data_IF_672739757811
#
_entry.id   IF_672739757811
#
_cell.length_a   1.000
_cell.length_b   1.000
_cell.length_c   1.000
_cell.angle_alpha   90.00
_cell.angle_beta   90.00
_cell.angle_gamma   90.00
#
_symmetry.space_group_name_H-M   'P 1'
#
loop_
_entity.id
_entity.type
_entity.pdbx_description
1 polymer ?
#
# COMPACT_ATOMS: atom_id res chain seq x y z
N UNK A 1 -6.19 -4.36 -9.98
CA UNK A 1 -5.86 -2.74 -10.53
C UNK A 1 -4.73 -2.50 -10.98
N UNK A 2 -4.85 -2.25 -12.46
CA UNK A 2 -3.65 -1.45 -13.17
C UNK A 2 -3.79 -0.25 -13.52
N UNK A 3 -4.88 0.65 -12.61
CA UNK A 3 -4.89 1.95 -13.41
C UNK A 3 -3.82 3.06 -12.76
N UNK A 4 -3.31 3.60 -13.61
CA UNK A 4 -2.60 5.21 -13.28
C UNK A 4 -3.33 6.65 -13.59
N UNK A 5 -2.51 7.50 -13.14
CA UNK A 5 -2.95 8.54 -13.16
C UNK A 5 -1.80 9.76 -14.29
N UNK A 6 -2.34 10.21 -14.87
CA UNK A 6 -1.68 10.71 -15.83
C UNK A 6 -1.53 12.02 -16.29
N UNK A 7 -1.14 13.07 -16.54
CA UNK A 7 -1.09 14.80 -16.57
C UNK A 7 -1.57 14.38 -18.28
N UNK A 8 -2.88 14.75 -18.78
CA UNK A 8 -3.04 15.00 -20.12
C UNK A 8 -2.83 16.26 -20.70
N UNK A 9 -1.46 16.73 -21.38
CA UNK A 9 -1.31 17.74 -21.78
C UNK A 9 -2.61 18.77 -22.67
N UNK A 10 -3.11 17.63 -23.74
CA UNK A 10 -3.65 18.33 -24.39
C UNK A 10 -5.41 18.89 -24.18
N UNK A 11 -5.67 18.23 -22.98
CA UNK A 11 -6.85 18.59 -21.99
C UNK A 11 -6.58 19.87 -21.04
N UNK A 12 -4.78 19.31 -20.66
CA UNK A 12 -4.48 20.23 -19.72
C UNK A 12 -5.55 19.38 -17.94
N UNK A 13 -5.64 18.31 -17.86
CA UNK A 13 -6.25 17.53 -17.11
C UNK A 13 -5.32 16.04 -16.50
N UNK A 14 -5.93 15.95 -15.34
CA UNK A 14 -6.04 14.31 -14.88
C UNK A 14 -6.39 13.28 -15.23
N UNK A 15 -5.99 12.45 -16.18
CA UNK A 15 -6.77 11.65 -16.95
C UNK A 15 -6.45 10.05 -16.09
N UNK A 16 -7.14 9.30 -16.32
CA UNK A 16 -7.33 8.03 -15.54
C UNK A 16 -7.65 6.98 -16.49
N UNK A 17 -6.18 6.13 -16.28
CA UNK A 17 -6.81 4.66 -17.10
C UNK A 17 -5.87 4.02 -17.02
N UNK A 18 -5.84 2.37 -17.50
CA UNK A 18 -4.98 1.67 -17.52
C UNK A 18 -3.75 1.72 -18.04
N UNK A 19 -3.13 1.39 -17.29
CA UNK A 19 -1.19 0.87 -17.60
C UNK A 19 -1.07 0.01 -18.77
N UNK A 20 -0.23 0.68 -19.54
CA UNK A 20 -0.27 -0.06 -21.10
C UNK A 20 1.19 -0.10 -21.17
N UNK A 21 1.25 -1.09 -21.63
CA UNK A 21 3.23 -1.04 -22.65
C UNK A 21 3.56 -0.32 -23.41
N UNK A 22 4.59 0.74 -22.86
CA UNK A 22 5.29 1.59 -23.39
C UNK A 22 5.04 3.10 -22.41
N UNK A 23 4.20 2.67 -21.38
CA UNK A 23 3.96 4.02 -20.48
C UNK A 23 5.09 3.95 -19.51
N UNK A 24 5.87 5.42 -19.73
CA UNK A 24 6.57 5.97 -18.71
C UNK A 24 6.18 6.70 -17.61
N UNK A 25 7.20 6.52 -16.49
CA UNK A 25 7.17 7.65 -15.38
C UNK A 25 8.37 8.07 -14.66
N UNK A 26 8.54 8.87 -14.30
CA UNK A 26 10.08 8.97 -13.40
C UNK A 26 9.40 7.77 -11.80
N UNK A 27 10.55 7.97 -11.34
CA UNK A 27 10.03 7.34 -9.63
C UNK A 27 9.21 7.88 -8.87
N UNK A 28 8.73 9.18 -8.79
CA UNK A 28 7.71 9.51 -8.07
C UNK A 28 6.38 9.46 -8.58
N UNK A 29 6.19 9.43 -10.11
CA UNK A 29 4.77 9.01 -10.34
C UNK A 29 4.38 7.64 -10.03
N UNK A 30 5.40 6.25 -10.43
CA UNK A 30 5.20 4.88 -9.92
C UNK A 30 5.10 4.86 -8.24
N UNK A 31 5.88 5.58 -7.18
CA UNK A 31 5.42 5.44 -6.14
C UNK A 31 3.72 5.86 -6.18
N UNK A 32 3.39 7.15 -6.32
CA UNK A 32 2.05 7.57 -6.50
C UNK A 32 1.34 6.77 -7.38
N UNK A 33 1.17 6.59 -7.98
CA UNK A 33 0.45 5.29 -8.83
C UNK A 33 0.38 4.15 -7.83
N UNK A 34 1.51 3.75 -7.22
CA UNK A 34 1.30 2.49 -6.32
C UNK A 34 0.29 3.02 -5.00
N UNK A 35 1.25 4.03 -4.66
CA UNK A 35 0.38 4.70 -3.10
C UNK A 35 -0.98 5.43 -2.95
N UNK A 36 -1.48 6.00 -3.85
CA UNK A 36 -2.47 7.06 -4.24
C UNK A 36 -3.81 6.37 -4.77
N UNK A 37 -3.21 5.55 -6.18
CA UNK A 37 -4.31 5.26 -6.78
C UNK A 37 -4.01 3.76 -6.26
N UNK A 38 -3.63 3.12 -6.19
CA UNK A 38 -3.51 1.56 -5.96
C UNK A 38 -3.35 0.76 -6.96
N UNK A 39 -2.13 1.10 -7.80
CA UNK A 39 -1.86 0.58 -9.02
C UNK A 39 -0.99 -0.96 -9.00
N UNK A 40 -1.39 -2.26 -8.71
CA UNK A 40 -0.74 -3.16 -8.91
C UNK A 40 0.45 -3.69 -9.89
N UNK A 41 -0.28 -2.74 -11.05
CA UNK A 41 1.32 -2.80 -12.29
C UNK A 41 2.21 -1.92 -11.79
N UNK A 42 1.72 -0.37 -11.53
CA UNK A 42 3.12 0.43 -10.96
C UNK A 42 3.60 -0.55 -9.94
N UNK A 43 2.85 -0.92 -8.65
CA UNK A 43 3.70 -1.90 -7.66
C UNK A 43 4.69 -2.83 -8.05
N UNK A 44 4.06 -3.32 -8.91
CA UNK A 44 5.17 -4.23 -9.53
C UNK A 44 6.54 -4.01 -10.73
N UNK A 45 6.22 -3.14 -11.08
CA UNK A 45 6.86 -1.94 -11.83
C UNK A 45 8.31 -1.65 -10.56
N UNK A 46 7.89 -0.82 -9.89
CA UNK A 46 8.57 -0.31 -8.57
C UNK A 46 9.51 -1.58 -7.70
N UNK A 47 8.50 -2.72 -7.97
CA UNK A 47 9.41 -3.51 -7.07
C UNK A 47 10.97 -4.13 -8.12
N UNK A 48 10.40 -4.16 -9.36
CA UNK A 48 11.32 -4.35 -10.65
C UNK A 48 12.63 -3.71 -10.08
N UNK A 49 12.48 -2.25 -10.34
CA UNK A 49 13.45 -1.64 -10.36
C UNK A 49 14.32 -1.13 -8.91
N UNK A 50 13.16 -1.58 -8.06
CA UNK A 50 14.35 -1.51 -6.82
C UNK A 50 14.77 -2.94 -6.69
N UNK A 51 14.83 -3.96 -7.57
CA UNK A 51 15.44 -5.26 -7.35
C UNK A 51 16.91 -4.95 -8.66
N UNK A 52 16.57 -4.21 -9.70
CA UNK A 52 17.57 -3.71 -10.63
C UNK A 52 18.43 -2.68 -9.97
N UNK A 53 17.66 -1.79 -8.99
CA UNK A 53 19.04 -1.01 -8.01
C UNK A 53 20.00 -1.25 -7.31
N UNK A 54 19.01 -2.31 -6.13
CA UNK A 54 20.05 -3.36 -5.72
C UNK A 54 20.96 -3.89 -5.85
N UNK A 55 20.71 -4.56 -7.21
CA UNK A 55 21.63 -5.27 -7.82
C UNK A 55 23.06 -4.48 -8.50
N UNK A 56 22.68 -3.15 -9.21
CA UNK A 56 23.35 -2.81 -9.88
C UNK A 56 23.97 -1.37 -9.20
N UNK A 57 23.48 -0.64 -7.95
CA UNK A 57 23.70 0.18 -7.89
C UNK A 57 23.57 1.36 -8.09
N UNK A 58 25.04 2.18 -8.49
CA UNK A 58 25.45 3.03 -8.80
C UNK A 58 25.28 3.29 -10.15
N UNK A 59 25.49 1.63 -10.96
CA UNK A 59 25.23 1.64 -12.56
C UNK A 59 23.61 1.67 -13.11
N UNK A 60 22.66 1.79 -11.82
CA UNK A 60 21.46 1.93 -12.28
C UNK A 60 21.41 3.19 -12.51
N UNK A 61 20.03 3.67 -13.19
CA UNK A 61 19.14 3.06 -14.67
C UNK A 61 20.42 2.36 -15.66
N UNK A 62 19.77 0.97 -15.77
CA UNK A 62 20.17 0.42 -17.01
C UNK A 62 19.46 0.40 -18.56
N UNK A 63 19.37 0.35 -19.29
CA UNK A 63 19.07 0.38 -20.90
C UNK A 63 17.75 -0.78 -20.77
N UNK A 64 16.29 -0.54 -20.65
CA UNK A 64 15.61 -1.39 -21.29
C UNK A 64 15.49 -2.50 -21.67
N UNK A 65 16.43 -2.28 -22.94
CA UNK A 65 16.84 -3.89 -23.71
C UNK A 65 17.54 -4.82 -22.91
N UNK A 66 17.93 -4.29 -22.00
CA UNK A 66 19.42 -5.12 -20.84
C UNK A 66 18.86 -5.96 -20.11
N UNK A 67 17.48 -5.30 -19.12
CA UNK A 67 16.49 -5.94 -18.29
C UNK A 67 16.01 -7.53 -18.41
N UNK A 68 15.24 -7.47 -19.22
CA UNK A 68 14.87 -8.28 -19.94
C UNK A 68 15.95 -9.80 -19.59
N UNK A 69 17.05 -9.72 -20.76
CA UNK A 69 18.40 -10.44 -20.74
C UNK A 69 18.81 -10.67 -19.42
N UNK A 70 18.73 -9.65 -18.35
CA UNK A 70 19.84 -9.76 -17.30
C UNK A 70 18.68 -11.07 -16.38
N UNK A 71 17.37 -10.63 -15.82
CA UNK A 71 16.53 -11.46 -15.19
C UNK A 71 16.45 -12.72 -16.09
N UNK A 72 16.44 -12.79 -17.02
CA UNK A 72 15.92 -14.11 -17.55
C UNK A 72 17.41 -14.88 -17.20
N UNK A 73 18.46 -14.04 -17.59
CA UNK A 73 19.71 -15.52 -17.31
C UNK A 73 20.17 -15.39 -15.75
N UNK A 74 19.76 -14.93 -14.93
CA UNK A 74 19.45 -15.36 -13.07
C UNK A 74 18.79 -16.70 -13.23
N UNK A 75 19.32 -17.72 -12.31
CA UNK A 75 18.78 -18.74 -11.88
C UNK A 75 17.62 -18.34 -11.00
N UNK A 76 16.88 -19.49 -10.40
CA UNK A 76 15.51 -18.81 -9.51
C UNK A 76 15.79 -18.71 -8.66
N UNK A 77 17.02 -19.25 -7.73
CA UNK A 77 17.95 -19.21 -6.49
C UNK A 77 18.68 -17.59 -6.20
N UNK A 78 19.01 -16.97 -6.89
CA UNK A 78 19.59 -15.81 -7.39
C UNK A 78 18.42 -14.71 -7.82
N UNK A 79 17.46 -14.64 -8.56
CA UNK A 79 16.39 -14.01 -8.02
C UNK A 79 16.08 -13.88 -6.96
N UNK A 80 15.55 -15.49 -6.00
CA UNK A 80 15.20 -15.34 -4.91
C UNK A 80 15.66 -14.42 -4.01
N UNK A 81 17.05 -14.79 -4.16
CA UNK A 81 18.06 -13.92 -3.29
C UNK A 81 17.94 -12.57 -3.48
N UNK A 82 17.96 -12.16 -4.62
CA UNK A 82 17.91 -10.82 -5.13
C UNK A 82 16.50 -9.88 -4.32
N UNK A 83 15.72 -10.78 -4.65
CA UNK A 83 13.99 -9.91 -4.06
C UNK A 83 14.21 -10.10 -2.27
N UNK A 84 15.16 -11.16 -1.53
CA UNK A 84 14.68 -10.83 -0.47
C UNK A 84 16.16 -9.52 0.15
N UNK A 85 17.27 -9.19 -0.94
CA UNK A 85 18.32 -8.52 -0.41
C UNK A 85 17.17 -6.87 -0.44
N UNK A 86 16.53 -7.15 -1.43
CA UNK A 86 15.55 -5.68 -2.43
C UNK A 86 14.22 -5.31 -0.82
N UNK A 87 13.60 -6.83 -0.19
CA UNK A 87 12.70 -6.42 0.05
C UNK A 87 12.57 -7.06 1.96
N UNK A 88 13.57 -8.08 1.90
CA UNK A 88 13.44 -8.25 3.44
C UNK A 88 14.38 -8.10 4.37
N UNK A 89 15.47 -7.24 3.55
CA UNK A 89 16.98 -6.85 4.55
C UNK A 89 16.17 -5.48 5.33
N UNK A 90 15.55 -4.71 4.19
CA UNK A 90 15.54 -3.02 4.87
C UNK A 90 14.39 -3.51 5.70
N UNK A 91 13.27 -4.28 5.75
CA UNK A 91 12.71 -4.69 7.03
C UNK A 91 13.01 -4.83 7.98
N UNK A 92 13.92 -5.82 8.49
CA UNK A 92 14.86 -6.40 9.28
C UNK A 92 15.78 -5.22 9.95
N UNK A 93 16.50 -4.17 8.77
CA UNK A 93 17.42 -3.16 9.25
C UNK A 93 16.16 -1.99 9.75
N UNK A 94 15.39 -1.86 9.62
CA UNK A 94 14.48 -0.96 9.98
C UNK A 94 13.75 -1.61 11.89
N UNK A 95 14.55 -2.81 11.93
CA UNK A 95 13.79 -3.15 13.51
C UNK A 95 12.39 -3.98 13.51
N UNK A 96 12.28 -4.22 12.31
CA UNK A 96 10.62 -4.81 11.86
C UNK A 96 10.91 -6.07 11.35
N UNK A 97 10.03 -7.50 12.27
CA UNK A 97 10.73 -8.77 12.21
C UNK A 97 9.74 -9.34 10.92
N UNK A 98 10.14 -9.86 9.98
CA UNK A 98 10.20 -10.61 9.32
C UNK A 98 8.95 -11.97 9.32
N UNK A 99 8.49 -12.31 10.57
CA UNK A 99 7.56 -13.25 11.11
C UNK A 99 6.15 -12.06 10.89
N UNK A 100 6.28 -10.86 11.13
CA UNK A 100 5.37 -10.29 11.74
C UNK A 100 4.71 -9.11 10.09
N UNK A 101 5.69 -8.99 9.19
CA UNK A 101 5.69 -8.20 8.49
C UNK A 101 6.47 -8.44 7.03
N UNK A 102 5.66 -8.78 6.00
CA UNK A 102 7.24 -9.27 4.86
C UNK A 102 6.36 -9.16 3.69
N UNK A 103 7.13 -8.92 2.56
CA UNK A 103 6.78 -8.92 0.97
C UNK A 103 7.20 -10.27 0.87
N UNK A 104 5.76 -10.71 0.03
CA UNK A 104 6.51 -12.31 -0.72
C UNK A 104 6.57 -12.72 -1.63
N UNK A 105 5.75 -12.06 -2.68
CA UNK A 105 6.11 -11.66 -4.06
C UNK A 105 5.23 -10.26 -4.57
N UNK A 106 5.35 -10.67 -5.93
CA UNK A 106 4.94 -9.59 -6.66
C UNK A 106 3.10 -9.28 -7.03
N UNK A 107 2.65 -7.99 -7.48
CA UNK A 107 1.20 -7.89 -7.25
C UNK A 107 0.69 -8.47 -8.47
N UNK A 108 1.41 -8.39 -9.64
CA UNK A 108 0.97 -9.17 -10.94
C UNK A 108 1.60 -10.45 -11.09
N UNK A 109 0.88 -10.97 -11.89
CA UNK A 109 0.79 -12.49 -12.74
C UNK A 109 2.29 -12.92 -13.06
N UNK A 110 2.64 -12.00 -13.92
CA UNK A 110 4.06 -11.96 -14.62
C UNK A 110 5.24 -11.86 -13.74
N UNK A 111 5.28 -10.69 -12.69
CA UNK A 111 6.00 -10.55 -11.63
C UNK A 111 5.89 -11.94 -10.61
N UNK A 112 4.94 -12.45 -10.43
CA UNK A 112 4.90 -13.67 -9.43
C UNK A 112 5.84 -15.04 -10.28
N UNK A 113 5.42 -14.86 -11.44
CA UNK A 113 6.69 -15.59 -12.52
C UNK A 113 7.90 -15.56 -12.38
N UNK A 114 8.35 -14.02 -12.00
CA UNK A 114 9.64 -13.19 -12.23
C UNK A 114 10.61 -14.18 -10.81
N UNK A 115 9.63 -14.04 -9.60
CA UNK A 115 10.39 -14.53 -8.72
C UNK A 115 9.47 -15.96 -8.31
N UNK A 116 9.89 -16.93 -8.22
CA UNK A 116 9.57 -18.22 -7.90
C UNK A 116 10.07 -18.55 -6.23
N UNK A 117 9.12 -18.72 -5.34
CA UNK A 117 8.95 -19.10 -3.94
C UNK A 117 9.17 -18.23 -2.66
N UNK A 118 9.14 -16.50 -3.46
CA UNK A 118 8.75 -15.45 -2.70
C UNK A 118 7.77 -16.01 -1.22
N UNK A 119 6.86 -16.67 -1.54
CA UNK A 119 5.75 -16.69 -0.44
C UNK A 119 4.55 -16.16 -0.59
N UNK A 120 3.85 -15.94 0.69
CA UNK A 120 2.70 -15.04 0.74
C UNK A 120 3.28 -13.71 1.42
N UNK A 121 2.68 -12.93 0.65
CA UNK A 121 2.75 -11.75 1.62
C UNK A 121 2.02 -11.32 2.38
N UNK A 122 2.37 -11.09 4.01
CA UNK A 122 1.34 -10.61 5.17
C UNK A 122 2.44 -9.43 5.84
N UNK A 123 0.97 -9.03 7.04
CA UNK A 123 1.41 -8.11 7.72
C UNK A 123 0.51 -8.35 9.17
N UNK A 124 0.63 -8.26 10.33
CA UNK A 124 -0.02 -8.17 11.69
C UNK A 124 -0.51 -6.56 11.84
N UNK A 125 -1.51 -6.16 12.31
CA UNK A 125 -2.05 -5.09 12.61
C UNK A 125 -0.59 -4.26 13.54
N UNK A 126 -0.20 -4.73 14.30
CA UNK A 126 0.94 -4.27 15.56
C UNK A 126 2.23 -3.54 14.41
N UNK A 127 2.68 -4.99 13.17
CA UNK A 127 4.14 -4.51 12.32
C UNK A 127 3.59 -2.97 11.37
N UNK A 128 2.22 -3.45 11.42
CA UNK A 128 1.48 -2.33 10.05
C UNK A 128 1.69 -1.01 11.27
N UNK A 129 1.38 -0.93 12.58
CA UNK A 129 1.30 0.47 13.63
C UNK A 129 2.88 0.78 13.70
N UNK A 130 3.77 -0.41 14.08
CA UNK A 130 5.06 -0.06 14.10
C UNK A 130 5.82 1.06 12.91
N UNK A 131 5.62 0.58 11.61
CA UNK A 131 5.88 0.92 10.56
C UNK A 131 5.36 2.18 10.17
N UNK A 132 4.33 2.67 10.49
CA UNK A 132 3.94 3.76 10.62
C UNK A 132 4.06 5.15 11.53
N UNK A 133 4.18 4.67 13.06
CA UNK A 133 5.13 5.37 13.89
C UNK A 133 6.50 5.44 13.48
N UNK A 134 7.36 4.68 13.06
CA UNK A 134 8.47 5.08 12.75
C UNK A 134 8.43 6.16 11.62
N UNK A 135 7.36 5.62 10.49
CA UNK A 135 7.44 7.11 9.36
C UNK A 135 7.20 8.27 10.15
N UNK A 136 6.13 8.32 10.93
CA UNK A 136 5.96 9.88 11.93
C UNK A 136 7.06 10.11 12.69
N UNK A 137 7.86 9.45 13.29
CA UNK A 137 9.29 9.69 14.18
C UNK A 137 10.42 10.27 12.94
N UNK A 138 10.18 10.21 11.27
CA UNK A 138 11.34 10.41 10.61
C UNK A 138 12.31 9.12 10.67
N UNK A 139 11.98 8.18 11.49
CA UNK A 139 12.97 6.97 11.75
C UNK A 139 12.98 5.71 10.26
N UNK A 140 11.61 5.87 9.31
CA UNK A 140 11.55 5.18 8.71
C UNK A 140 12.86 5.06 7.45
N UNK A 141 13.81 4.43 7.57
CA UNK A 141 15.12 4.91 6.70
C UNK A 141 15.97 5.92 7.25
N UNK A 142 15.60 7.59 6.88
CA UNK A 142 15.30 8.48 7.01
C UNK A 142 14.47 9.93 7.00
N UNK A 143 14.72 10.32 7.96
CA UNK A 143 13.82 11.29 7.56
C UNK A 143 13.18 12.37 6.63
N UNK A 144 13.97 12.30 5.51
CA UNK A 144 13.57 12.86 4.33
C UNK A 144 12.61 11.40 3.50
N UNK A 145 13.04 10.25 3.40
CA UNK A 145 12.22 9.52 3.03
C UNK A 145 11.18 9.07 3.62
N UNK A 146 11.03 8.95 5.48
CA UNK A 146 9.58 9.08 5.79
C UNK A 146 8.72 9.90 5.98
N UNK A 147 9.19 11.21 5.38
CA UNK A 147 8.01 12.85 4.93
C UNK A 147 7.56 12.36 3.56
N UNK A 148 8.54 11.91 2.84
CA UNK A 148 8.24 11.39 1.08
C UNK A 148 7.50 10.50 1.35
N UNK A 149 7.47 9.31 2.10
CA UNK A 149 6.26 8.38 1.99
C UNK A 149 5.09 8.74 2.62
N UNK A 150 4.54 9.95 3.37
CA UNK A 150 3.98 9.90 4.55
C UNK A 150 2.99 10.87 3.65
N UNK A 151 3.86 12.17 2.65
CA UNK A 151 3.13 12.92 1.30
C UNK A 151 2.21 11.89 0.97
N UNK A 152 3.30 10.72 0.22
CA UNK A 152 2.20 9.77 -0.80
C UNK A 152 1.20 9.14 -0.05
N UNK A 153 0.96 9.00 0.90
CA UNK A 153 -0.35 8.38 1.93
C UNK A 153 -1.05 9.54 1.77
N UNK A 154 -0.46 11.17 2.29
CA UNK A 154 -1.61 12.31 2.23
C UNK A 154 -2.38 12.23 0.66
N UNK A 155 -1.77 12.24 -0.59
CA UNK A 155 -2.02 12.32 -1.90
C UNK A 155 -3.10 11.19 -2.25
N UNK A 156 -3.34 10.28 -1.52
CA UNK A 156 -4.30 8.88 -1.39
C UNK A 156 -5.54 9.36 -2.22
N UNK A 157 -5.88 9.91 -3.41
CA UNK A 157 -7.09 10.30 -4.18
C UNK A 157 -8.29 10.03 -3.94
N UNK A 158 -8.84 8.61 -3.23
CA UNK A 158 -9.64 8.41 -2.71
C UNK A 158 -9.80 8.12 -1.12
N UNK A 159 -10.85 9.12 -0.40
CA UNK A 159 -11.06 8.63 0.46
C UNK A 159 -12.11 7.32 0.77
N UNK A 160 -11.84 6.35 1.19
CA UNK A 160 -13.02 5.12 1.05
C UNK A 160 -12.57 4.62 2.59
N UNK A 161 -13.44 3.40 2.80
CA UNK A 161 -13.75 2.87 3.50
C UNK A 161 -13.09 3.39 5.04
N UNK A 162 -12.13 3.08 5.96
CA UNK A 162 -11.62 3.87 7.02
C UNK A 162 -11.77 5.40 6.87
N UNK A 163 -10.84 5.80 5.67
CA UNK A 163 -10.84 7.38 5.42
C UNK A 163 -11.97 7.73 4.78
N UNK A 164 -12.78 7.17 4.45
CA UNK A 164 -14.35 8.49 3.97
C UNK A 164 -14.98 8.12 5.28
N UNK A 165 -15.17 7.99 6.70
CA UNK A 165 -15.69 8.16 7.66
C UNK A 165 -15.43 9.70 7.80
N UNK A 166 -17.44 10.06 7.98
CA UNK A 166 -17.98 11.52 7.53
C UNK A 166 -17.28 12.39 8.59
N UNK A 167 -16.70 11.69 10.03
CA UNK A 167 -16.04 12.54 10.78
C UNK A 167 -14.67 13.18 10.57
N UNK A 168 -14.52 11.84 9.50
CA UNK A 168 -12.63 13.01 9.71
C UNK A 168 -12.90 13.77 7.96
N UNK A 169 -13.96 13.98 7.59
CA UNK A 169 -14.05 15.19 6.29
C UNK A 169 -13.05 16.18 6.74
N UNK A 170 -12.65 16.75 8.21
CA UNK A 170 -12.11 17.87 7.98
C UNK A 170 -10.44 17.78 9.16
N UNK A 171 -10.24 16.37 8.79
CA UNK A 171 -9.14 15.78 9.18
C UNK A 171 -8.09 15.89 7.87
N UNK A 172 -7.07 15.90 8.28
CA UNK A 172 -5.54 15.37 7.50
C UNK A 172 -5.30 14.22 7.77
N UNK A 173 -5.66 13.06 7.15
CA UNK A 173 -5.78 11.80 6.80
C UNK A 173 -4.88 10.90 5.79
N UNK A 174 -3.88 10.79 6.33
CA UNK A 174 -2.80 10.14 5.40
C UNK A 174 -3.07 8.24 5.53
N UNK A 175 -3.49 8.08 4.49
CA UNK A 175 -4.11 6.71 4.45
C UNK A 175 -3.80 5.26 2.92
N UNK A 176 -3.79 4.31 3.21
CA UNK A 176 -3.51 3.36 2.78
C UNK A 176 -4.69 1.99 2.99
N UNK A 177 -5.10 1.49 2.27
CA UNK A 177 -5.20 0.40 2.03
C UNK A 177 -5.83 -1.03 1.12
N UNK A 178 -6.13 -1.86 1.50
CA UNK A 178 -6.08 -3.56 0.56
C UNK A 178 -7.03 -4.09 0.81
N UNK A 179 -7.70 -4.87 -0.03
CA UNK A 179 -8.59 -6.02 -0.14
C UNK A 179 -8.70 -7.14 -1.04
N UNK A 180 -9.22 -7.98 -0.10
CA UNK A 180 -8.99 -9.30 -1.06
C UNK A 180 -9.99 -10.38 -0.49
N UNK A 181 -11.17 -9.85 -1.72
CA UNK A 181 -12.45 -10.92 -1.02
C UNK A 181 -12.49 -12.24 -2.38
N UNK A 182 -13.37 -13.02 -1.91
CA UNK A 182 -14.10 -14.36 -2.68
C UNK A 182 -15.13 -14.69 -2.56
N UNK A 183 -16.08 -15.30 -3.40
CA UNK A 183 -17.07 -16.44 -2.92
C UNK A 183 -17.13 -17.68 -3.46
N UNK A 184 -17.90 -18.34 -2.65
CA UNK A 184 -18.59 -19.75 -2.93
C UNK A 184 -19.97 -19.94 -2.99
N UNK A 185 -20.12 -20.45 -3.96
CA UNK A 185 -21.83 -21.05 -3.79
C UNK A 185 -22.33 -21.24 -2.87
N UNK A 186 -23.68 -20.10 -2.58
CA UNK A 186 -24.16 -19.99 -1.27
C UNK A 186 -25.75 -19.89 -1.61
N UNK A 187 -26.79 -20.31 -0.99
CA UNK A 187 -28.26 -20.31 -1.17
C UNK A 187 -28.63 -19.11 -0.23
N UNK A 188 -29.30 -18.24 -1.28
CA UNK A 188 -29.48 -17.17 -0.29
C UNK A 188 -27.91 -15.81 -0.15
N UNK A 189 -27.20 -16.40 -0.68
CA UNK A 189 -26.24 -14.57 -0.50
C UNK A 189 -25.99 -14.72 -1.85
N UNK A 190 -26.05 -13.52 -1.96
CA UNK A 190 -25.05 -13.20 -2.94
C UNK A 190 -24.01 -12.20 -3.20
N UNK A 191 -23.17 -12.82 -3.98
CA UNK A 191 -21.70 -12.14 -3.64
C UNK A 191 -21.75 -10.95 -4.21
N UNK A 192 -20.70 -10.08 -3.67
CA UNK A 192 -20.68 -8.40 -3.77
C UNK A 192 -19.42 -7.96 -3.78
N UNK A 193 -18.92 -6.49 -4.00
CA UNK A 193 -17.67 -5.94 -4.37
C UNK A 193 -17.04 -6.16 -2.67
N UNK A 194 -16.24 -6.44 -1.95
CA UNK A 194 -16.08 -6.48 -0.35
C UNK A 194 -16.86 -7.24 0.56
N UNK A 195 -17.64 -8.08 -0.55
CA UNK A 195 -18.44 -8.64 0.54
C UNK A 195 -18.35 -10.63 0.28
N UNK A 196 -17.17 -11.34 0.53
CA UNK A 196 -17.19 -12.51 0.09
C UNK A 196 -17.91 -13.13 1.23
N UNK A 197 -17.91 -14.46 1.25
CA UNK A 197 -18.05 -15.34 1.74
C UNK A 197 -17.57 -16.73 2.57
N UNK A 198 -16.50 -16.57 1.62
CA UNK A 198 -15.13 -17.82 1.65
C UNK A 198 -13.74 -16.88 2.01
N UNK A 199 -13.50 -15.80 1.84
CA UNK A 199 -12.71 -14.98 2.30
C UNK A 199 -13.10 -12.84 1.89
N UNK A 200 -12.84 -12.51 2.92
CA UNK A 200 -13.59 -11.00 2.75
C UNK A 200 -12.28 -10.24 3.70
N UNK A 201 -11.18 -10.05 3.08
CA UNK A 201 -10.09 -9.59 4.16
C UNK A 201 -10.01 -7.71 3.43
N UNK A 202 -10.05 -7.06 4.60
CA UNK A 202 -9.77 -5.51 4.00
C UNK A 202 -8.96 -4.89 5.19
N UNK A 203 -8.02 -4.76 4.96
CA UNK A 203 -7.34 -3.86 5.76
C UNK A 203 -6.94 -2.11 5.56
N UNK A 204 -6.88 -1.30 6.77
CA UNK A 204 -7.06 -0.19 6.52
C UNK A 204 -5.82 0.19 7.78
N UNK A 205 -4.91 1.04 7.00
CA UNK A 205 -3.99 1.83 7.57
C UNK A 205 -4.42 3.53 7.35
N UNK A 206 -4.28 4.14 8.88
CA UNK A 206 -4.52 5.64 8.64
C UNK A 206 -3.43 6.47 9.96
N UNK A 207 -3.00 7.55 9.16
CA UNK A 207 -2.82 8.15 10.32
C UNK A 207 -3.77 9.79 10.19
N UNK A 208 -3.90 10.15 11.43
CA UNK A 208 -5.12 11.10 11.39
C UNK A 208 -4.85 12.52 11.88
N UNK A 209 -4.72 13.51 11.80
CA UNK A 209 -4.31 15.17 12.16
C UNK A 209 -5.82 15.48 12.28
N UNK A 210 -5.96 16.17 13.20
CA UNK A 210 -7.05 17.16 13.25
C UNK A 210 -7.03 17.98 14.35
N UNK A 211 -7.04 19.66 14.08
CA UNK A 211 -7.36 20.42 15.13
C UNK A 211 -8.74 20.77 15.50
N UNK A 212 -9.09 20.31 16.64
CA UNK A 212 -10.26 20.20 17.10
C UNK A 212 -10.19 21.45 18.71
N UNK A 213 -10.75 22.85 18.75
CA UNK A 213 -10.90 23.56 20.02
C UNK A 213 -9.50 24.24 20.43
N UNK A 214 -8.69 24.30 19.43
CA UNK A 214 -7.18 24.40 19.25
C UNK A 214 -6.27 23.70 19.88
N UNK A 215 -7.01 22.19 20.20
CA UNK A 215 -6.26 21.03 20.00
C UNK A 215 -5.61 20.06 19.37
N UNK A 216 -4.61 20.03 19.07
CA UNK A 216 -3.82 18.91 18.12
C UNK A 216 -4.20 17.61 17.96
N UNK A 217 -5.35 16.85 17.48
CA UNK A 217 -6.04 15.50 17.61
C UNK A 217 -5.03 14.77 16.64
N UNK A 218 -4.23 14.07 17.06
CA UNK A 218 -2.84 13.07 16.14
C UNK A 218 -2.98 11.44 16.51
N UNK A 219 -3.33 10.62 15.81
CA UNK A 219 -2.97 9.60 16.21
C UNK A 219 -3.03 8.44 14.88
N UNK A 220 -2.17 7.61 15.03
CA UNK A 220 -2.08 6.06 14.25
C UNK A 220 -3.32 4.57 14.25
N UNK A 221 -3.80 4.64 13.28
CA UNK A 221 -5.34 3.65 13.24
C UNK A 221 -4.52 2.19 12.19
N UNK A 222 -4.82 1.22 12.73
CA UNK A 222 -4.55 -0.14 11.46
C UNK A 222 -5.75 -0.72 12.07
N UNK A 223 -6.40 -1.52 10.83
CA UNK A 223 -7.32 -2.41 10.72
C UNK A 223 -7.45 -3.75 9.86
N UNK A 224 -7.22 -4.74 10.60
CA UNK A 224 -7.43 -5.96 9.94
C UNK A 224 -8.34 -6.92 9.89
N UNK A 225 -9.11 -6.91 9.12
CA UNK A 225 -10.18 -7.58 9.01
C UNK A 225 -10.97 -8.79 8.25
N UNK A 226 -11.48 -10.01 8.68
CA UNK A 226 -11.63 -11.31 7.75
C UNK A 226 -13.52 -11.34 8.16
N UNK A 227 -14.26 -10.21 7.84
CA UNK A 227 -15.29 -10.58 8.47
C UNK A 227 -16.39 -11.08 7.40
N UNK A 228 -16.83 -12.30 7.27
CA UNK A 228 -17.54 -12.74 5.63
C UNK A 228 -18.98 -12.47 5.82
N UNK A 229 -19.37 -12.11 4.74
CA UNK A 229 -20.84 -11.69 4.18
C UNK A 229 -21.27 -10.20 5.11
N UNK A 230 -20.64 -9.96 5.31
CA UNK A 230 -20.66 -8.14 5.78
C UNK A 230 -20.15 -7.15 4.65
N UNK A 231 -20.27 -6.22 4.44
CA UNK A 231 -19.61 -5.16 3.26
C UNK A 231 -18.32 -4.32 4.45
N UNK A 232 -17.55 -5.36 4.17
CA UNK A 232 -16.15 -4.88 4.76
C UNK A 232 -15.70 -3.50 4.29
N UNK A 233 -15.82 -3.06 3.59
CA UNK A 233 -15.43 -1.55 3.28
C UNK A 233 -16.71 -0.10 3.83
N UNK A 234 -18.04 -0.75 4.39
CA UNK A 234 -18.87 -0.17 5.16
C UNK A 234 -18.16 -0.39 6.38
N UNK A 235 -18.20 -1.66 7.13
CA UNK A 235 -17.60 -2.04 8.42
C UNK A 235 -16.33 -1.02 9.03
N UNK A 236 -15.46 -0.56 7.96
CA UNK A 236 -14.50 0.02 8.30
C UNK A 236 -14.74 1.58 8.39
N UNK A 237 -15.32 1.84 7.66
CA UNK A 237 -15.99 3.24 7.33
C UNK A 237 -16.90 3.83 8.53
N UNK A 238 -17.34 2.87 9.25
CA UNK A 238 -18.44 2.94 10.57
C UNK A 238 -17.17 2.75 11.98
N UNK A 239 -16.29 1.66 11.81
CA UNK A 239 -15.57 1.43 12.32
C UNK A 239 -14.87 3.24 12.66
N UNK A 240 -14.52 3.45 11.40
CA UNK A 240 -13.73 5.10 11.48
C UNK A 240 -14.26 5.96 12.54
N UNK A 241 -15.41 6.66 12.27
CA UNK A 241 -16.96 6.84 13.37
C UNK A 241 -16.19 7.23 14.46
N UNK A 242 -16.59 5.38 14.83
CA UNK A 242 -16.30 4.97 15.92
C UNK A 242 -14.76 4.88 16.99
N UNK A 243 -13.99 4.82 16.19
CA UNK A 243 -12.47 4.86 16.80
C UNK A 243 -12.53 6.78 16.97
N UNK A 244 -12.93 7.34 15.84
CA UNK A 244 -12.28 8.47 16.04
C UNK A 244 -13.26 9.39 17.31
N UNK A 245 -14.78 9.04 17.74
CA UNK A 245 -15.21 9.60 18.62
C UNK A 245 -14.82 8.83 20.21
N UNK A 246 -14.28 7.83 20.11
CA UNK A 246 -13.64 7.33 21.59
C UNK A 246 -12.25 7.96 21.64
N UNK A 247 -11.48 8.44 20.73
CA UNK A 247 -10.21 8.90 20.57
C UNK A 247 -10.38 10.23 20.89
N UNK A 248 -11.72 11.45 20.31
CA UNK A 248 -11.76 12.73 20.99
C UNK A 248 -12.22 12.58 21.93
N UNK A 249 -13.38 11.79 22.96
CA UNK A 249 -13.43 11.64 24.25
C UNK A 249 -13.07 11.49 25.30
N UNK A 250 -11.31 10.21 25.20
CA UNK A 250 -10.20 10.39 25.54
C UNK A 250 -9.24 11.34 26.05
N UNK A 251 -9.35 12.16 25.11
CA UNK A 251 -8.78 13.78 25.12
C UNK A 251 -9.83 14.67 25.53
N UNK A 252 -10.60 13.79 25.90
CA UNK A 252 -11.87 15.23 26.44
C UNK A 252 -11.93 16.76 25.30
N UNK A 253 -12.87 15.95 24.45
CA UNK A 253 -12.88 16.96 23.05
C UNK A 253 -14.43 16.11 22.40
N UNK A 254 -15.17 17.10 22.61
CA UNK A 254 -16.57 16.42 22.50
C UNK A 254 -16.85 16.89 20.76
#
# INVERSE_FOLDING_TARGET
>A
HHTIRLFDVPSRTLVRRPMKDGDTGNLWEYLDWTLSVSSNAAAAMTMRDTMLLRHFGRDYPIPEAQITPFINGLKGSERTELFQQAFWEPVTANGLSLDQIRQGSFFTREGKNLVAGGGLSYATARSLMQLLLQMEQGQLVDEGSSRAFKRLLYMTERRIRYASAPVLRDAAVYFKSGSLYSCKSEVGFTCGKYKGNRINYMNSVAIVEQEIDGKRLHYIVTLVSNVLRENSAVAHQTLGTRIHGLIKQRHGLD
#
